data_IF_311348360989
#
_entry.id   IF_311348360989
#
_cell.length_a   1.000
_cell.length_b   1.000
_cell.length_c   1.000
_cell.angle_alpha   90.00
_cell.angle_beta   90.00
_cell.angle_gamma   90.00
#
_symmetry.space_group_name_H-M   'P 1'
#
loop_
_entity.id
_entity.type
_entity.pdbx_description
1 polymer ?
#
# COMPACT_ATOMS: atom_id res chain seq x y z
N UNK A 1 15.05 5.81 9.08
CA UNK A 1 13.88 6.02 9.27
C UNK A 1 13.54 5.45 7.82
N UNK A 2 11.99 4.48 8.30
CA UNK A 2 11.91 3.70 7.36
C UNK A 2 11.17 4.79 6.00
N UNK A 3 11.11 4.09 4.58
CA UNK A 3 10.61 4.74 3.87
C UNK A 3 9.44 3.53 3.03
N UNK A 4 8.12 4.22 2.51
CA UNK A 4 7.65 3.42 1.88
C UNK A 4 7.64 3.44 0.59
N UNK A 5 7.81 2.03 -0.11
CA UNK A 5 8.41 1.44 -1.35
C UNK A 5 7.49 0.45 -2.09
N UNK A 6 7.52 0.17 -3.33
CA UNK A 6 6.09 -0.50 -3.94
C UNK A 6 5.07 -0.77 -4.04
N UNK A 7 4.69 0.64 -3.97
CA UNK A 7 2.94 0.59 -3.34
C UNK A 7 1.63 -0.51 -4.83
N UNK A 8 1.15 -0.93 -3.98
CA UNK A 8 -0.18 -1.35 -5.03
C UNK A 8 -1.41 -1.46 -4.13
N UNK A 9 -2.38 -1.33 -4.85
CA UNK A 9 -3.65 -1.72 -4.25
C UNK A 9 -3.56 -3.35 -4.42
N UNK A 10 -4.54 -3.63 -3.14
CA UNK A 10 -4.43 -5.17 -3.73
C UNK A 10 -5.77 -5.20 -3.08
N UNK A 11 -6.85 -6.16 -3.80
CA UNK A 11 -8.06 -6.39 -3.07
C UNK A 11 -8.14 -7.94 -2.06
N UNK A 12 -8.63 -8.06 -0.99
CA UNK A 12 -8.58 -8.80 -0.14
C UNK A 12 -10.07 -8.68 0.58
N UNK A 13 -10.25 -9.89 1.71
CA UNK A 13 -11.46 -9.94 2.35
C UNK A 13 -10.66 -9.30 3.43
N UNK A 14 -9.55 -9.21 4.38
CA UNK A 14 -8.93 -9.08 5.31
C UNK A 14 -7.76 -8.56 4.95
N UNK A 15 -7.05 -7.66 5.74
CA UNK A 15 -5.50 -7.38 6.13
C UNK A 15 -4.76 -8.44 5.43
N UNK A 16 -4.92 -9.51 6.51
CA UNK A 16 -3.58 -10.43 6.18
C UNK A 16 -3.86 -11.50 4.28
N UNK A 17 -5.14 -11.68 4.07
CA UNK A 17 -5.16 -12.32 2.61
C UNK A 17 -4.89 -10.80 1.68
N UNK A 18 -4.75 -9.37 1.89
CA UNK A 18 -4.39 -8.62 1.28
C UNK A 18 -2.64 -8.71 1.19
N UNK A 19 -2.15 -8.93 2.63
CA UNK A 19 -0.60 -9.02 2.59
C UNK A 19 -0.27 -10.26 2.04
N UNK A 20 -0.88 -11.71 2.00
CA UNK A 20 -0.64 -12.73 1.32
C UNK A 20 -0.10 -12.56 -0.07
N UNK A 21 -1.16 -11.83 -0.82
CA UNK A 21 -1.41 -11.61 -2.06
C UNK A 21 -0.44 -10.47 -2.59
N UNK A 22 0.30 -9.78 -1.84
CA UNK A 22 1.15 -8.78 -2.00
C UNK A 22 2.87 -9.52 -1.97
N UNK A 23 2.45 -10.18 -0.85
CA UNK A 23 4.01 -11.09 -0.88
C UNK A 23 4.25 -12.17 -2.33
N UNK A 24 3.13 -12.72 -2.58
CA UNK A 24 2.97 -13.51 -3.63
C UNK A 24 3.17 -12.93 -5.21
N UNK A 25 3.36 -11.46 -4.80
CA UNK A 25 3.57 -11.08 -6.09
C UNK A 25 5.04 -10.91 -6.45
N UNK A 26 6.15 -11.82 -5.66
CA UNK A 26 7.66 -11.66 -5.42
C UNK A 26 8.58 -10.60 -5.77
N UNK A 27 8.00 -9.29 -5.64
CA UNK A 27 9.02 -7.98 -6.08
C UNK A 27 9.94 -8.22 -4.94
N UNK A 28 11.34 -7.59 -5.95
CA UNK A 28 12.49 -7.77 -5.01
C UNK A 28 12.47 -6.37 -4.71
N UNK A 29 13.34 -6.50 -3.74
CA UNK A 29 13.72 -5.64 -2.54
C UNK A 29 15.31 -5.84 -2.70
N UNK A 30 15.54 -4.13 -1.97
CA UNK A 30 17.19 -4.39 -1.66
C UNK A 30 17.12 -4.54 -0.17
N UNK A 31 16.23 -4.29 0.83
CA UNK A 31 16.02 -4.76 2.14
C UNK A 31 16.02 -6.29 2.76
N UNK A 32 16.72 -6.54 3.31
CA UNK A 32 16.79 -8.15 3.59
C UNK A 32 15.65 -8.49 3.83
N UNK A 33 14.59 -7.83 4.60
CA UNK A 33 13.93 -7.89 5.84
C UNK A 33 13.08 -6.70 6.07
N UNK A 34 12.47 -6.39 4.73
CA UNK A 34 11.28 -4.99 4.75
C UNK A 34 10.23 -5.17 5.60
N UNK A 35 9.45 -4.43 6.21
CA UNK A 35 8.31 -4.11 6.94
C UNK A 35 7.53 -4.16 5.43
N UNK A 36 6.26 -4.63 5.93
CA UNK A 36 5.09 -4.51 5.22
C UNK A 36 3.78 -3.74 6.02
N UNK A 37 3.43 -2.30 5.16
CA UNK A 37 2.08 -1.94 5.88
C UNK A 37 1.10 -2.36 4.90
N UNK A 38 -0.08 -2.55 5.43
CA UNK A 38 -1.39 -3.04 4.77
C UNK A 38 -2.76 -1.94 5.45
N UNK A 39 -2.64 -1.00 4.52
CA UNK A 39 -3.91 -0.02 5.26
C UNK A 39 -5.09 -0.25 4.13
N UNK A 40 -6.75 0.19 5.05
CA UNK A 40 -7.79 0.33 4.32
C UNK A 40 -7.94 1.62 4.32
N UNK A 41 -8.12 1.97 3.18
CA UNK A 41 -8.29 3.23 2.92
C UNK A 41 -9.93 3.74 3.80
N UNK A 42 -10.52 3.19 3.37
CA UNK A 42 -11.96 3.26 4.50
C UNK A 42 -11.79 3.40 6.40
N UNK A 43 -10.68 3.19 6.43
CA UNK A 43 -10.42 3.04 7.71
C UNK A 43 -9.67 3.95 8.29
N UNK A 44 -9.10 5.33 7.19
CA UNK A 44 -8.73 6.25 7.58
C UNK A 44 -9.75 7.66 7.39
N UNK A 45 -9.94 8.27 8.72
CA UNK A 45 -11.11 9.13 8.66
C UNK A 45 -10.91 10.49 7.87
N UNK A 46 -9.70 10.26 7.24
CA UNK A 46 -9.36 11.47 6.07
C UNK A 46 -9.34 11.52 4.54
N UNK A 47 -9.89 10.00 4.63
CA UNK A 47 -9.90 9.38 3.53
C UNK A 47 -11.43 9.64 2.53
N UNK A 48 -11.15 10.57 1.47
CA UNK A 48 -12.22 10.55 0.55
C UNK A 48 -12.73 10.14 -0.78
N UNK A 49 -13.46 9.11 -0.64
CA UNK A 49 -13.61 8.22 -2.06
C UNK A 49 -14.38 8.91 -3.56
N UNK A 50 -14.62 10.07 -2.64
CA UNK A 50 -14.76 11.19 -4.20
C UNK A 50 -13.61 12.18 -4.91
N UNK A 51 -12.65 12.12 -3.54
CA UNK A 51 -11.74 12.71 -4.21
C UNK A 51 -10.41 12.22 -5.08
N UNK A 52 -10.14 12.84 -6.32
CA UNK A 52 -9.43 12.31 -6.78
C UNK A 52 -8.16 11.97 -6.73
N UNK A 53 -7.63 12.93 -5.07
CA UNK A 53 -5.99 12.46 -4.77
C UNK A 53 -6.10 12.30 -3.22
N UNK A 54 -5.80 11.15 -2.28
CA UNK A 54 -5.53 10.69 -1.05
C UNK A 54 -4.10 10.63 -0.88
N UNK A 55 -4.46 11.13 0.76
CA UNK A 55 -2.75 10.54 1.54
C UNK A 55 -3.52 9.00 1.94
N UNK A 56 -2.77 8.15 1.83
CA UNK A 56 -3.09 6.80 3.11
C UNK A 56 -2.10 6.28 3.68
N UNK A 57 -2.00 6.43 4.84
CA UNK A 57 -0.70 6.44 5.60
C UNK A 57 0.26 7.38 5.26
N UNK A 58 1.32 7.12 4.99
CA UNK A 58 2.54 7.66 4.09
C UNK A 58 2.70 8.16 3.24
N UNK A 59 1.90 7.64 2.17
CA UNK A 59 1.53 7.26 0.52
C UNK A 59 0.83 8.42 -0.23
N UNK A 60 0.90 9.09 -0.81
CA UNK A 60 0.21 9.96 -1.69
C UNK A 60 -0.56 9.53 -2.82
N UNK A 61 -1.82 8.58 -2.95
CA UNK A 61 -2.48 8.49 -3.60
C UNK A 61 -3.10 9.30 -5.07
N UNK A 62 -2.63 8.97 -6.28
CA UNK A 62 -3.17 10.04 -7.70
C UNK A 62 -4.59 9.65 -7.69
N UNK A 63 -5.22 10.21 -9.21
CA UNK A 63 -6.08 9.79 -9.49
C UNK A 63 -6.60 8.05 -10.32
N UNK A 64 -5.31 7.69 -10.74
CA UNK A 64 -5.59 6.31 -11.82
C UNK A 64 -5.60 5.21 -10.63
N UNK A 65 -4.71 5.81 -9.30
CA UNK A 65 -5.21 4.70 -8.35
C UNK A 65 -6.16 4.76 -7.44
N UNK A 66 -6.60 5.98 -6.86
CA UNK A 66 -7.96 6.37 -6.88
C UNK A 66 -9.22 5.82 -7.78
N UNK A 67 -8.97 5.82 -8.69
CA UNK A 67 -9.55 5.15 -10.07
C UNK A 67 -9.91 3.47 -9.42
N UNK A 68 -8.67 2.51 -9.26
CA UNK A 68 -8.41 1.20 -8.90
C UNK A 68 -9.64 0.97 -7.54
N UNK A 69 -9.10 1.83 -6.54
CA UNK A 69 -9.96 1.54 -5.05
C UNK A 69 -11.72 1.41 -5.66
N UNK A 70 -11.23 2.68 -6.29
CA UNK A 70 -13.03 2.80 -7.09
C UNK A 70 -13.92 1.61 -7.11
N UNK A 71 -13.06 1.10 -7.85
CA UNK A 71 -13.23 -0.68 -8.82
C UNK A 71 -14.44 -1.16 -7.39
N UNK A 72 -13.84 -1.32 -6.41
CA UNK A 72 -14.27 -2.39 -5.19
C UNK A 72 -13.82 -1.79 -3.42
N UNK A 73 -13.98 -0.71 -3.15
CA UNK A 73 -13.55 0.32 -2.05
C UNK A 73 -13.29 -0.44 -0.72
N UNK A 74 -14.86 -1.45 -0.48
CA UNK A 74 -14.83 -2.41 1.08
C UNK A 74 -13.42 -3.54 1.00
N UNK A 75 -13.24 -3.84 -0.35
CA UNK A 75 -11.82 -4.74 -0.51
C UNK A 75 -10.52 -4.13 -1.04
N UNK A 76 -10.34 -2.77 -1.08
CA UNK A 76 -9.21 -2.59 -1.76
C UNK A 76 -8.22 -1.80 -0.23
N UNK A 77 -6.87 -2.36 -0.20
CA UNK A 77 -6.07 -2.13 0.53
C UNK A 77 -4.89 -1.44 0.12
N UNK A 78 -4.44 -0.91 0.54
CA UNK A 78 -3.01 -0.17 0.07
C UNK A 78 -2.09 -0.88 0.68
N UNK A 79 -0.99 -1.76 -0.27
CA UNK A 79 -0.12 -2.10 0.47
C UNK A 79 1.23 -1.82 -0.17
N UNK A 80 2.31 -1.54 0.84
CA UNK A 80 3.78 -0.89 0.58
C UNK A 80 4.75 -1.49 1.49
N UNK A 81 6.36 -1.80 1.22
CA UNK A 81 6.97 -2.22 1.86
C UNK A 81 7.88 -0.82 2.52
N UNK A 82 8.20 -1.46 3.69
CA UNK A 82 8.62 0.00 4.40
C UNK A 82 9.97 -0.97 4.45
N UNK A 83 11.07 0.14 4.06
CA UNK A 83 12.58 -0.08 4.02
C UNK A 83 13.40 0.90 4.34
N UNK A 84 14.72 0.06 5.33
CA UNK A 84 15.07 1.27 5.85
C UNK A 84 16.56 1.67 4.66
N UNK A 85 16.51 3.00 4.42
CA UNK A 85 17.88 3.39 3.30
C UNK A 85 19.31 2.56 3.54
N UNK A 86 19.23 2.30 4.66
CA UNK A 86 20.58 2.41 5.07
C UNK A 86 21.15 0.60 4.89
N UNK A 87 19.88 -0.54 4.36
CA UNK A 87 20.01 -1.63 3.74
C UNK A 87 20.41 -1.52 2.16
N UNK A 88 20.38 -0.18 1.88
CA UNK A 88 20.70 0.07 0.12
C UNK A 88 21.99 0.77 -0.24
N UNK A 89 23.12 0.61 0.50
CA UNK A 89 24.24 0.69 0.64
C UNK A 89 24.95 -0.60 -0.12
N UNK A 90 25.44 -0.49 -1.45
CA UNK A 90 26.17 -1.66 -2.31
C UNK A 90 27.74 -1.84 -1.99
#
# INVERSE_FOLDING_TARGET
MQHPTNTRIIFGDNPEEAREKYLALGIKTKDPKPGVEVLKPQEDEEFDIDSDINLIGEVSVGPSIMEEIRQDPARAYVVYFLEDPQNFTE
#
